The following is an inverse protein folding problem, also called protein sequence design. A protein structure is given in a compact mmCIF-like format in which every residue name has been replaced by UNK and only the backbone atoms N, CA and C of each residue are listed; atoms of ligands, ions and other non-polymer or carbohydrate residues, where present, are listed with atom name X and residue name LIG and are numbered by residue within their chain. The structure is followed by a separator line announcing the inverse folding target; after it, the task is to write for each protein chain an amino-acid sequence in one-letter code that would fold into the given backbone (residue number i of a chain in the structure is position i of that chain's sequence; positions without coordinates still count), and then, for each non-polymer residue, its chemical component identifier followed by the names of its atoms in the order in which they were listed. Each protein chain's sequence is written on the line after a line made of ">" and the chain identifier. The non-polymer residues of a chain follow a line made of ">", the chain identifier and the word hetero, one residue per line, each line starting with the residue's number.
data_IF_825984155665
#
_entry.id   IF_825984155665
#
_cell.length_a   1.000
_cell.length_b   1.000
_cell.length_c   1.000
_cell.angle_alpha   90.00
_cell.angle_beta   90.00
_cell.angle_gamma   90.00
#
_symmetry.space_group_name_H-M   'P 1'
#
loop_
_entity.id
_entity.type
_entity.pdbx_description
1 polymer ?
#
# COMPACT_ATOMS: atom_id res chain seq x y z
N UNK A 1 -19.73 -14.40 22.02
CA UNK A 1 -18.15 -13.85 22.21
C UNK A 1 -17.58 -14.38 21.59
N UNK A 2 -16.40 -13.54 20.58
CA UNK A 2 -15.06 -13.59 20.27
C UNK A 2 -14.57 -12.53 19.03
N UNK A 3 -14.91 -11.26 19.51
CA UNK A 3 -14.26 -10.18 19.13
C UNK A 3 -12.92 -9.52 19.03
N UNK A 4 -12.02 -10.56 19.47
CA UNK A 4 -10.74 -10.55 19.85
C UNK A 4 -9.84 -10.99 18.62
N UNK A 5 -9.52 -10.47 17.83
CA UNK A 5 -8.97 -10.80 17.11
C UNK A 5 -8.96 -9.78 15.11
N UNK A 6 -9.05 -8.66 15.12
CA UNK A 6 -8.41 -7.78 13.79
C UNK A 6 -7.99 -6.49 14.44
N UNK A 7 -6.91 -6.50 15.03
CA UNK A 7 -5.86 -5.38 15.00
C UNK A 7 -4.24 -5.66 14.01
N UNK A 8 -4.75 -6.60 12.86
CA UNK A 8 -3.65 -6.63 11.88
C UNK A 8 -4.19 -7.19 10.57
N UNK A 9 -4.97 -6.13 9.97
CA UNK A 9 -5.33 -6.62 8.84
C UNK A 9 -4.60 -6.87 7.64
N UNK A 10 -4.16 -8.25 7.38
CA UNK A 10 -3.59 -9.15 6.43
C UNK A 10 -4.49 -8.84 5.18
N UNK A 11 -3.58 -8.70 3.99
CA UNK A 11 -4.57 -8.56 2.50
C UNK A 11 -4.12 -10.52 2.63
N UNK A 12 -4.92 -11.07 2.29
CA UNK A 12 -4.62 -12.57 1.98
C UNK A 12 -4.07 -12.62 0.17
N UNK A 13 -4.55 -11.44 -0.82
CA UNK A 13 -4.38 -11.36 -2.31
C UNK A 13 -3.70 -10.21 -2.63
N UNK A 14 -3.45 -10.20 -3.92
CA UNK A 14 -2.25 -9.28 -4.43
C UNK A 14 -3.37 -7.77 -4.03
N UNK A 15 -2.68 -7.02 -3.57
CA UNK A 15 -3.33 -5.90 -3.85
C UNK A 15 -2.03 -4.44 -4.77
N UNK A 16 -3.45 -4.28 -5.06
CA UNK A 16 -3.06 -3.14 -6.16
C UNK A 16 -3.42 -1.94 -6.44
N UNK A 17 -2.72 -1.00 -6.31
CA UNK A 17 -3.34 0.95 -5.87
C UNK A 17 -2.62 1.29 -6.96
N UNK A 18 -3.89 1.70 -8.37
CA UNK A 18 -3.18 2.38 -9.43
C UNK A 18 -4.35 2.70 -10.17
N UNK A 19 -3.75 3.33 -11.06
CA UNK A 19 -4.41 4.16 -12.36
C UNK A 19 -5.76 5.64 -11.90
N UNK A 20 -4.95 5.91 -10.92
CA UNK A 20 -5.67 7.39 -10.14
C UNK A 20 -4.36 8.88 -10.62
N UNK A 21 -5.62 9.53 -11.39
CA UNK A 21 -4.92 11.16 -11.11
C UNK A 21 -5.10 12.01 -10.04
N UNK A 22 -5.75 11.46 -8.80
CA UNK A 22 -6.43 12.09 -7.83
C UNK A 22 -5.70 11.49 -6.49
N UNK A 23 -5.49 10.10 -6.22
CA UNK A 23 -4.83 9.97 -5.46
C UNK A 23 -3.62 10.67 -4.96
N UNK A 24 -3.19 11.26 -3.81
CA UNK A 24 -2.09 11.78 -3.40
C UNK A 24 -1.30 11.62 -2.46
N UNK A 25 -1.79 10.50 -1.67
CA UNK A 25 -1.50 10.04 -0.45
C UNK A 25 -1.99 8.57 -0.18
N UNK A 26 -1.41 7.74 0.58
CA UNK A 26 -2.23 6.37 1.29
C UNK A 26 -2.86 6.33 2.03
N UNK A 27 -2.89 7.35 3.20
CA UNK A 27 -2.78 7.40 4.97
C UNK A 27 -3.81 6.18 5.29
N UNK A 28 -4.94 6.04 4.20
CA UNK A 28 -6.31 5.42 4.50
C UNK A 28 -5.53 3.33 4.76
N UNK A 29 -4.48 3.27 4.42
CA UNK A 29 -3.99 2.08 4.34
C UNK A 29 -3.25 1.84 5.37
N UNK A 30 -2.95 2.70 6.73
CA UNK A 30 -1.84 3.09 8.08
C UNK A 30 -1.95 1.52 8.65
N UNK A 31 -3.60 1.10 8.62
CA UNK A 31 -3.70 -0.48 9.39
C UNK A 31 -3.53 -1.13 9.06
N UNK A 32 -2.72 -1.54 7.84
CA UNK A 32 -2.09 -2.79 6.84
C UNK A 32 -0.85 -2.43 7.74
N UNK A 33 -0.13 -4.03 8.28
CA UNK A 33 0.84 -4.74 8.90
C UNK A 33 1.63 -5.96 7.52
N UNK A 34 0.46 -5.97 6.91
CA UNK A 34 1.39 -7.08 5.83
C UNK A 34 0.13 -7.31 4.31
N UNK A 35 0.57 -7.77 3.75
CA UNK A 35 0.87 -8.11 2.05
C UNK A 35 0.84 -9.65 1.85
N UNK A 36 0.33 -10.41 2.08
CA UNK A 36 0.54 -12.02 1.86
C UNK A 36 0.34 -12.10 0.16
N UNK A 37 0.52 -11.58 -0.40
CA UNK A 37 0.91 -11.48 -2.04
C UNK A 37 1.46 -10.50 -2.22
N UNK A 38 1.76 -9.77 -3.72
CA UNK A 38 2.24 -9.23 -3.99
C UNK A 38 1.35 -7.57 -3.65
N UNK A 39 2.47 -6.83 -3.81
CA UNK A 39 1.91 -5.02 -3.76
C UNK A 39 2.06 -4.37 -4.34
N UNK A 40 1.27 -3.72 -5.89
CA UNK A 40 1.67 -2.91 -6.94
C UNK A 40 1.13 -1.39 -6.36
N UNK A 41 2.19 -0.96 -6.62
CA UNK A 41 1.79 0.88 -7.01
C UNK A 41 1.97 1.53 -8.26
N UNK A 42 1.10 1.81 -8.99
CA UNK A 42 1.57 2.08 -10.12
C UNK A 42 0.31 3.13 -10.81
N UNK A 43 0.58 4.22 -12.04
CA UNK A 43 -0.07 5.14 -12.50
C UNK A 43 -0.83 5.59 -11.75
N UNK A 44 0.03 6.41 -10.42
CA UNK A 44 -0.83 7.15 -9.71
C UNK A 44 0.32 8.37 -9.99
N UNK A 45 -0.37 9.31 -10.66
CA UNK A 45 0.27 10.41 -11.39
C UNK A 45 0.49 11.49 -10.57
N UNK A 46 -0.51 12.05 -9.17
CA UNK A 46 -0.13 12.78 -8.23
C UNK A 46 0.13 12.43 -6.73
N UNK A 47 0.81 10.95 -6.70
CA UNK A 47 1.00 10.26 -5.45
C UNK A 47 2.48 10.71 -5.36
N UNK A 48 2.47 11.50 -4.17
CA UNK A 48 3.87 12.27 -4.06
C UNK A 48 4.15 11.91 -2.92
N UNK A 49 3.62 10.71 -2.11
CA UNK A 49 4.38 10.30 -0.78
C UNK A 49 4.01 8.72 -0.59
N UNK A 50 4.80 7.41 0.28
CA UNK A 50 4.11 6.02 0.25
C UNK A 50 3.86 6.01 1.90
N UNK A 51 3.68 7.47 2.91
CA UNK A 51 3.78 7.76 4.19
C UNK A 51 2.92 6.57 5.39
N UNK A 52 1.83 6.62 4.39
CA UNK A 52 0.89 5.74 4.71
C UNK A 52 0.89 4.31 4.79
N UNK A 53 1.68 3.63 4.14
CA UNK A 53 2.43 2.23 4.34
C UNK A 53 3.41 1.60 5.10
N UNK A 54 3.57 3.12 6.26
CA UNK A 54 4.88 2.93 7.09
C UNK A 54 4.62 1.26 7.83
N UNK A 55 3.76 1.28 8.37
CA UNK A 55 3.73 0.40 9.36
C UNK A 55 3.61 -1.26 8.40
N UNK A 56 3.31 -1.31 7.35
CA UNK A 56 4.03 -2.61 6.55
C UNK A 56 5.31 -3.07 7.14
N UNK A 57 5.17 -4.59 7.44
CA UNK A 57 6.53 -5.08 7.99
C UNK A 57 6.68 -6.18 7.14
N UNK A 58 5.62 -6.91 6.05
CA UNK A 58 5.98 -8.22 4.99
C UNK A 58 4.98 -7.96 4.43
N UNK A 59 5.52 -8.47 2.89
CA UNK A 59 5.29 -8.18 1.62
C UNK A 59 5.62 -9.73 1.14
N UNK A 60 4.32 -10.97 0.75
CA UNK A 60 4.87 -12.44 0.50
C UNK A 60 5.25 -12.41 -0.69
N UNK A 61 5.07 -11.46 -1.83
CA UNK A 61 5.76 -11.59 -3.14
C UNK A 61 6.29 -10.58 -3.58
N UNK A 62 6.11 -10.02 -4.72
CA UNK A 62 6.82 -8.83 -5.39
C UNK A 62 6.25 -7.76 -4.80
N UNK A 63 7.03 -6.62 -4.31
CA UNK A 63 6.56 -4.93 -4.47
C UNK A 63 7.29 -4.16 -5.84
N UNK A 64 6.55 -4.08 -6.25
CA UNK A 64 6.07 -3.20 -7.90
C UNK A 64 5.86 -1.91 -7.50
N UNK A 65 6.85 -1.18 -7.97
CA UNK A 65 6.51 0.67 -8.02
C UNK A 65 6.76 1.43 -9.24
N UNK A 66 5.94 1.67 -10.27
CA UNK A 66 5.88 2.35 -11.29
C UNK A 66 5.30 3.39 -11.72
N UNK A 67 5.60 4.17 -12.61
CA UNK A 67 4.95 5.25 -13.67
C UNK A 67 3.88 6.71 -11.93
N UNK A 68 4.36 6.23 -11.01
CA UNK A 68 3.86 7.36 -10.35
C UNK A 68 5.42 8.66 -10.34
N UNK A 69 4.64 9.58 -11.07
CA UNK A 69 5.41 10.55 -11.77
C UNK A 69 5.65 11.88 -10.62
N UNK A 70 4.46 12.17 -9.34
CA UNK A 70 4.83 13.03 -8.59
C UNK A 70 5.80 12.10 -7.08
N UNK A 71 5.80 10.76 -7.03
CA UNK A 71 6.78 9.76 -6.39
C UNK A 71 8.06 10.56 -6.65
N UNK A 72 8.94 10.93 -6.18
CA UNK A 72 10.14 11.12 -6.54
C UNK A 72 11.52 11.11 -5.12
N UNK A 73 10.29 10.12 -3.93
CA UNK A 73 11.28 9.71 -2.94
C UNK A 73 10.64 8.46 -2.57
N UNK A 74 11.31 7.90 -1.72
CA UNK A 74 10.36 5.85 -1.24
C UNK A 74 11.00 5.91 0.28
N UNK A 75 10.97 7.08 0.78
CA UNK A 75 11.40 7.30 1.95
C UNK A 75 10.81 7.57 3.09
#
# INVERSE_FOLDING_TARGET
>A
MRWALRVATVFRAICTIGNSTDITNLDGLANITSVGSGLGIDYNAALANLDGLANITSVGGDLTIYSNAALTNLD
#
